data_IF_917620172062
#
_entry.id   IF_917620172062
#
_cell.length_a   1.000
_cell.length_b   1.000
_cell.length_c   1.000
_cell.angle_alpha   90.00
_cell.angle_beta   90.00
_cell.angle_gamma   90.00
#
_symmetry.space_group_name_H-M   'P 1'
#
loop_
_entity.id
_entity.type
_entity.pdbx_description
1 polymer ?
#
# COMPACT_ATOMS: atom_id res chain seq x y z
N UNK A 1 18.19 -18.47 -23.90
CA UNK A 1 18.50 -17.92 -22.54
C UNK A 1 17.15 -17.60 -21.66
N UNK A 2 17.10 -18.25 -20.52
CA UNK A 2 15.42 -18.62 -20.07
C UNK A 2 14.85 -16.99 -20.22
N UNK A 3 13.86 -16.93 -20.00
CA UNK A 3 13.10 -15.84 -19.85
C UNK A 3 12.75 -15.46 -18.65
N UNK A 4 13.80 -15.29 -17.40
CA UNK A 4 13.33 -15.18 -16.16
C UNK A 4 12.67 -13.50 -15.62
N UNK A 5 12.59 -12.67 -16.45
CA UNK A 5 12.20 -11.35 -16.28
C UNK A 5 10.80 -10.74 -16.96
N UNK A 6 9.86 -12.21 -17.16
CA UNK A 6 8.96 -11.42 -16.76
C UNK A 6 8.20 -10.96 -15.96
N UNK A 7 8.53 -9.76 -15.72
CA UNK A 7 8.09 -8.75 -14.66
C UNK A 7 6.47 -8.62 -14.66
N UNK A 8 6.15 -10.24 -13.71
CA UNK A 8 4.76 -9.79 -13.48
C UNK A 8 4.19 -8.59 -12.81
N UNK A 9 3.77 -7.32 -12.99
CA UNK A 9 3.08 -6.38 -12.61
C UNK A 9 2.69 -6.74 -11.27
N UNK A 10 2.83 -6.75 -10.08
CA UNK A 10 1.82 -6.69 -8.71
C UNK A 10 0.77 -5.36 -9.10
N UNK A 11 -0.74 -6.49 -8.43
CA UNK A 11 -1.86 -5.81 -8.36
C UNK A 11 -1.85 -4.28 -7.69
N UNK A 12 -2.01 -3.67 -8.51
CA UNK A 12 -2.26 -2.14 -7.83
C UNK A 12 -3.86 -2.05 -7.20
N UNK A 13 -3.78 -1.61 -5.77
CA UNK A 13 -4.98 -1.89 -5.32
C UNK A 13 -5.84 -0.61 -5.19
N UNK A 14 -6.14 0.19 -6.56
CA UNK A 14 -5.79 1.86 -6.10
C UNK A 14 -7.11 1.85 -6.06
N UNK A 15 -8.77 1.08 -6.51
CA UNK A 15 -9.87 1.42 -6.34
C UNK A 15 -10.56 1.36 -4.84
N UNK A 16 -9.69 -0.18 -4.34
CA UNK A 16 -9.80 -0.15 -2.69
C UNK A 16 -9.18 0.70 -2.16
N UNK A 17 -8.22 1.68 -2.45
CA UNK A 17 -7.76 2.85 -1.62
C UNK A 17 -8.51 3.95 -1.69
N UNK A 18 -9.12 4.37 -3.37
CA UNK A 18 -10.38 5.73 -3.08
C UNK A 18 -10.93 5.48 -2.48
N UNK A 19 -11.43 3.95 -2.40
CA UNK A 19 -13.08 3.63 -1.95
C UNK A 19 -12.71 4.14 0.04
N UNK A 20 -11.42 3.64 0.19
CA UNK A 20 -11.36 3.58 1.56
C UNK A 20 -10.85 4.86 2.00
N UNK A 21 -10.47 5.85 1.19
CA UNK A 21 -10.23 7.48 1.59
C UNK A 21 -11.35 7.93 1.17
N UNK A 22 -12.69 7.54 0.88
CA UNK A 22 -14.22 7.89 0.42
C UNK A 22 -13.95 9.15 -0.76
N UNK A 23 -12.94 9.13 -1.34
CA UNK A 23 -12.42 10.15 -2.64
C UNK A 23 -13.12 9.61 -4.34
N UNK A 24 -13.01 9.99 -5.20
CA UNK A 24 -13.53 9.66 -6.47
C UNK A 24 -11.95 9.57 -6.89
N UNK A 25 -12.28 8.39 -8.31
CA UNK A 25 -11.15 8.72 -9.25
C UNK A 25 -10.95 10.33 -9.83
N UNK A 26 -11.74 10.72 -10.36
CA UNK A 26 -11.98 12.51 -10.39
C UNK A 26 -11.22 13.20 -9.56
N UNK A 27 -11.86 13.17 -8.70
CA UNK A 27 -10.66 13.93 -7.26
C UNK A 27 -9.28 13.57 -7.40
N UNK A 28 -8.92 12.51 -7.33
CA UNK A 28 -7.46 11.81 -7.26
C UNK A 28 -6.91 12.20 -8.22
N UNK A 29 -7.28 11.85 -9.38
CA UNK A 29 -6.84 12.79 -10.84
C UNK A 29 -6.53 14.12 -10.73
N UNK A 30 -7.62 14.74 -9.98
CA UNK A 30 -7.30 16.34 -10.07
C UNK A 30 -6.09 16.67 -9.38
N UNK A 31 -6.05 15.99 -7.70
CA UNK A 31 -4.83 16.23 -6.32
C UNK A 31 -3.74 15.88 -7.20
N UNK A 32 -3.35 15.06 -8.41
CA UNK A 32 -2.00 14.44 -9.09
C UNK A 32 -1.66 15.12 -10.52
N UNK A 33 -2.67 15.99 -11.07
CA UNK A 33 -2.58 16.87 -11.85
C UNK A 33 -2.72 15.76 -12.89
N UNK A 34 -3.25 14.80 -12.89
CA UNK A 34 -3.78 13.84 -14.19
C UNK A 34 -5.18 13.88 -14.56
N UNK A 35 -5.18 12.98 -15.58
CA UNK A 35 -6.71 12.46 -16.32
C UNK A 35 -7.23 11.04 -15.41
N UNK A 36 -8.37 11.78 -15.61
CA UNK A 36 -9.45 9.92 -14.93
C UNK A 36 -9.01 8.85 -15.64
N UNK A 37 -9.14 8.99 -16.83
CA UNK A 37 -8.44 8.16 -18.12
C UNK A 37 -7.47 7.29 -17.31
N UNK A 38 -6.39 7.76 -17.20
CA UNK A 38 -5.26 7.23 -16.40
C UNK A 38 -5.38 6.43 -15.49
N UNK A 39 -6.10 7.27 -14.32
CA UNK A 39 -6.39 6.71 -12.53
C UNK A 39 -6.90 5.23 -13.31
N UNK A 40 -7.71 4.97 -14.23
CA UNK A 40 -8.67 4.18 -14.62
C UNK A 40 -7.65 3.08 -15.08
N UNK A 41 -7.36 3.47 -15.85
CA UNK A 41 -5.70 2.53 -16.80
C UNK A 41 -4.93 1.91 -15.79
N UNK A 42 -4.77 2.31 -15.10
CA UNK A 42 -3.45 2.14 -14.10
C UNK A 42 -4.44 1.30 -13.02
N UNK A 43 -5.76 1.14 -12.24
CA UNK A 43 -6.26 0.48 -11.80
C UNK A 43 -6.70 -0.69 -11.95
N UNK A 44 -6.68 -0.96 -13.03
CA UNK A 44 -7.69 -1.76 -14.15
C UNK A 44 -6.18 -2.33 -14.57
N UNK A 45 -5.27 -2.23 -14.42
CA UNK A 45 -3.79 -2.75 -14.77
C UNK A 45 -3.51 -2.78 -16.76
N UNK A 46 -4.37 -1.92 -17.43
CA UNK A 46 -3.89 -1.65 -18.87
C UNK A 46 -3.16 -0.56 -18.91
N UNK A 47 -2.47 0.16 -18.20
CA UNK A 47 -1.22 0.59 -17.89
C UNK A 47 -0.44 0.03 -16.98
N UNK A 48 0.47 -0.11 -17.17
CA UNK A 48 1.69 -0.28 -16.51
C UNK A 48 2.02 0.90 -15.14
N UNK A 49 1.97 0.49 -13.65
CA UNK A 49 2.69 1.68 -13.35
C UNK A 49 4.58 1.64 -13.24
N UNK A 50 4.73 2.58 -12.44
CA UNK A 50 6.07 2.60 -12.91
C UNK A 50 5.83 3.44 -11.07
N UNK A 51 7.34 3.34 -10.59
CA UNK A 51 7.64 4.15 -9.16
C UNK A 51 7.10 5.47 -9.03
N UNK A 52 7.26 6.43 -10.34
CA UNK A 52 6.33 7.89 -10.29
C UNK A 52 5.17 7.73 -9.78
N UNK A 53 4.52 6.50 -10.80
CA UNK A 53 2.83 6.40 -10.31
C UNK A 53 2.54 6.35 -9.53
N UNK A 54 3.36 5.21 -8.60
CA UNK A 54 3.25 5.08 -6.83
C UNK A 54 3.30 6.25 -6.26
N UNK A 55 4.28 6.60 -6.15
CA UNK A 55 4.73 8.06 -5.44
C UNK A 55 3.16 9.24 -5.49
N UNK A 56 3.02 9.35 -6.77
CA UNK A 56 1.87 10.46 -6.89
C UNK A 56 1.02 10.36 -6.45
N UNK A 57 0.11 8.76 -6.76
CA UNK A 57 -0.87 8.31 -6.04
C UNK A 57 -0.81 8.18 -4.73
N UNK A 58 -0.05 7.99 -4.22
CA UNK A 58 0.33 7.34 -2.76
C UNK A 58 0.11 9.14 -2.03
N UNK A 59 0.76 10.05 -2.64
CA UNK A 59 0.92 11.50 -2.13
C UNK A 59 -0.63 12.00 -2.04
N UNK A 60 -1.50 11.74 -3.50
CA UNK A 60 -3.04 12.24 -3.68
C UNK A 60 -3.93 10.96 -2.74
N UNK A 61 -3.13 9.95 -1.94
CA UNK A 61 -4.23 9.40 -0.99
C UNK A 61 -4.01 9.30 0.37
N UNK A 62 -2.32 10.42 0.41
CA UNK A 62 -1.79 10.25 1.96
C UNK A 62 -1.78 8.81 2.40
N UNK A 63 -1.17 7.66 1.59
CA UNK A 63 -0.55 6.72 2.01
C UNK A 63 0.86 6.39 2.04
N UNK A 64 1.85 5.46 2.02
CA UNK A 64 3.02 5.14 1.46
C UNK A 64 2.84 4.26 0.04
N UNK A 65 3.85 4.69 -0.59
CA UNK A 65 3.67 4.24 -2.05
C UNK A 65 3.05 2.25 -2.37
N UNK A 66 4.03 1.77 -1.16
CA UNK A 66 4.24 0.30 -0.68
C UNK A 66 2.55 -0.41 -0.18
N UNK A 67 1.82 0.69 0.45
CA UNK A 67 0.43 0.75 0.68
C UNK A 67 -0.43 0.28 -0.67
N UNK A 68 -0.25 1.17 -1.94
CA UNK A 68 -1.11 0.43 -2.82
C UNK A 68 -0.59 -0.80 -3.60
N UNK A 69 -0.04 -1.28 -2.81
CA UNK A 69 0.19 -2.22 -3.40
C UNK A 69 -0.68 -4.11 -2.56
N UNK A 70 -1.42 -3.72 -1.56
CA UNK A 70 -2.03 -4.08 -0.90
C UNK A 70 -3.13 -3.62 -0.71
N UNK A 71 -4.37 -4.76 -0.01
CA UNK A 71 -5.64 -4.74 0.55
C UNK A 71 -5.64 -3.18 1.56
N UNK A 72 -6.36 -2.50 1.69
CA UNK A 72 -6.36 -1.33 2.74
C UNK A 72 -6.49 -1.52 3.67
N UNK A 73 -7.63 -2.83 3.78
CA UNK A 73 -8.07 -4.03 5.13
C UNK A 73 -7.02 -4.89 5.58
N UNK A 74 -5.76 -5.01 4.59
CA UNK A 74 -4.93 -5.67 5.03
C UNK A 74 -3.61 -4.65 5.90
N UNK A 75 -4.45 -4.03 6.92
CA UNK A 75 -3.41 -3.63 8.04
C UNK A 75 -2.37 -4.10 8.17
N UNK A 76 -1.27 -2.90 8.39
CA UNK A 76 0.33 -3.02 7.88
C UNK A 76 0.19 -3.22 9.97
N UNK A 77 0.40 -4.56 10.39
CA UNK A 77 1.32 -4.94 11.78
C UNK A 77 1.40 -2.92 12.27
N UNK A 78 2.02 -2.66 11.62
CA UNK A 78 3.01 -1.82 12.35
C UNK A 78 1.52 -0.56 12.17
N UNK A 79 1.20 -0.07 11.66
CA UNK A 79 -0.15 0.53 11.61
C UNK A 79 -1.05 0.79 12.72
N UNK A 80 -1.56 -0.83 13.14
CA UNK A 80 -1.82 -1.80 14.31
C UNK A 80 -1.22 -1.27 15.75
N UNK A 81 0.16 -1.41 15.56
CA UNK A 81 1.51 -1.74 16.56
C UNK A 81 1.36 0.10 16.94
N UNK A 82 1.52 1.13 16.09
CA UNK A 82 1.75 2.26 15.96
C UNK A 82 0.27 3.05 16.73
N UNK A 83 -1.16 2.50 16.43
CA UNK A 83 -2.04 2.58 17.15
C UNK A 83 -2.28 2.17 18.95
N UNK A 84 -1.51 0.99 19.15
CA UNK A 84 -1.39 0.48 20.31
C UNK A 84 -0.86 1.69 21.44
N UNK A 85 -1.22 2.05 22.46
CA UNK A 85 -0.41 2.69 23.98
C UNK A 85 0.55 2.14 24.04
N UNK A 86 1.61 3.15 24.30
CA UNK A 86 3.13 2.68 24.59
C UNK A 86 3.21 1.72 25.59
N UNK A 87 2.60 1.17 27.04
CA UNK A 87 2.13 0.41 27.44
C UNK A 87 1.99 -1.05 26.88
N UNK A 88 1.08 -1.09 26.18
CA UNK A 88 0.93 -2.61 25.21
C UNK A 88 2.22 -2.69 24.21
N UNK A 89 3.28 -1.81 23.68
CA UNK A 89 4.05 -2.06 23.22
C UNK A 89 5.19 -2.90 23.48
N UNK A 90 5.45 -2.43 24.94
CA UNK A 90 6.65 -2.64 25.44
C UNK A 90 6.27 -4.77 25.82
N UNK A 91 5.00 -4.96 26.00
CA UNK A 91 4.48 -6.08 26.26
C UNK A 91 4.63 -7.24 25.42
N UNK A 92 4.52 -6.60 24.09
CA UNK A 92 4.79 -7.31 23.05
C UNK A 92 5.85 -7.57 22.63
N UNK A 93 6.94 -6.35 22.35
CA UNK A 93 8.27 -6.79 22.46
C UNK A 93 8.98 -8.06 23.24
N UNK A 94 8.69 -7.82 24.56
CA UNK A 94 8.90 -8.53 25.60
C UNK A 94 8.90 -10.27 25.32
N UNK A 95 7.78 -10.55 24.57
CA UNK A 95 6.85 -11.62 24.09
C UNK A 95 7.60 -12.37 22.96
N UNK A 96 7.89 -11.38 22.01
CA UNK A 96 8.80 -12.02 21.23
C UNK A 96 10.25 -12.09 21.30
N UNK A 97 11.14 -11.63 22.18
CA UNK A 97 12.22 -11.99 22.48
C UNK A 97 12.15 -13.53 23.44
N UNK A 98 11.40 -13.37 24.42
CA UNK A 98 11.01 -14.96 25.16
C UNK A 98 10.44 -15.89 24.09
N UNK A 99 10.14 -15.82 22.97
CA UNK A 99 9.89 -17.00 21.88
C UNK A 99 11.13 -17.08 21.27
N UNK A 100 12.12 -16.31 21.20
CA UNK A 100 13.44 -16.44 20.38
C UNK A 100 14.15 -17.52 21.35
N UNK A 101 13.91 -17.13 22.66
CA UNK A 101 14.94 -17.81 23.79
C UNK A 101 13.86 -19.13 23.91
N UNK A 102 13.15 -19.82 23.06
CA UNK A 102 12.98 -20.54 23.70
C UNK A 102 12.72 -22.23 22.22
N UNK A 103 12.90 -21.88 21.65
CA UNK A 103 13.72 -22.51 20.46
C UNK A 103 15.44 -22.56 20.01
N UNK A 104 15.82 -22.52 21.41
CA UNK A 104 17.40 -23.19 21.71
C UNK A 104 17.89 -23.92 22.40
#
# INVERSE_FOLDING_TARGET
>A
MPDFLKNKSTRLYLFEWIDFRKTSAQQLAKRIKTSKSVISKLGNGKQRYNQDWLEKIAEGLQCDPVDLLRHPQEHFIEAKFRSLPMASRVSILKKMEQCDNCCL
#
